data_IF_858532763462
#
_entry.id   IF_858532763462
#
_cell.length_a   1.000
_cell.length_b   1.000
_cell.length_c   1.000
_cell.angle_alpha   90.00
_cell.angle_beta   90.00
_cell.angle_gamma   90.00
#
_symmetry.space_group_name_H-M   'P 1'
#
loop_
_entity.id
_entity.type
_entity.pdbx_description
1 polymer ?
#
# COMPACT_ATOMS: atom_id res chain seq x y z
N UNK A 1 9.75 -6.63 -49.09
CA UNK A 1 10.35 -6.76 -47.74
C UNK A 1 9.55 -6.03 -46.64
N UNK A 2 9.00 -7.05 -45.67
CA UNK A 2 8.43 -6.79 -44.52
C UNK A 2 9.06 -6.79 -43.30
N UNK A 3 8.54 -5.27 -42.61
CA UNK A 3 9.59 -5.45 -41.00
C UNK A 3 9.18 -5.35 -40.10
N UNK A 4 9.44 -6.86 -39.51
CA UNK A 4 8.72 -6.87 -37.95
C UNK A 4 8.30 -5.92 -37.23
N UNK A 5 7.54 -6.22 -36.22
CA UNK A 5 6.72 -5.08 -35.26
C UNK A 5 7.72 -5.11 -33.96
N UNK A 6 8.25 -6.36 -34.19
CA UNK A 6 9.12 -6.41 -32.29
C UNK A 6 10.43 -5.55 -32.10
N UNK A 7 10.66 -4.50 -32.57
CA UNK A 7 11.76 -3.28 -31.93
C UNK A 7 11.35 -2.36 -31.57
N UNK A 8 10.36 -2.16 -30.49
CA UNK A 8 10.44 -1.32 -29.71
C UNK A 8 11.23 -1.62 -28.18
N UNK A 9 12.36 -1.63 -28.10
CA UNK A 9 13.50 -1.45 -26.72
C UNK A 9 13.15 -0.29 -26.37
N UNK A 10 12.09 -0.66 -25.38
CA UNK A 10 12.01 0.02 -23.83
C UNK A 10 13.48 0.98 -22.94
N UNK A 11 14.02 1.63 -23.65
CA UNK A 11 15.36 2.37 -22.55
C UNK A 11 14.21 3.10 -21.57
N UNK A 12 13.92 2.58 -20.58
CA UNK A 12 13.33 3.08 -19.33
C UNK A 12 14.58 2.86 -17.86
N UNK A 13 15.23 3.71 -17.81
CA UNK A 13 16.32 3.70 -16.79
C UNK A 13 15.01 3.85 -15.45
N UNK A 14 14.32 3.06 -15.17
CA UNK A 14 14.14 3.23 -13.84
C UNK A 14 14.62 1.76 -12.94
N UNK A 15 15.41 2.19 -12.09
CA UNK A 15 15.36 1.13 -11.02
C UNK A 15 14.30 0.60 -10.67
N UNK A 16 14.62 -1.09 -11.33
CA UNK A 16 13.29 -1.41 -10.74
C UNK A 16 13.72 -1.85 -9.14
N UNK A 17 12.77 -0.96 -8.21
CA UNK A 17 12.79 -1.52 -6.95
C UNK A 17 12.06 -3.19 -6.70
N UNK A 18 13.07 -3.90 -6.99
CA UNK A 18 12.79 -5.27 -6.09
C UNK A 18 12.32 -4.86 -4.55
N UNK A 19 11.35 -4.50 -4.67
CA UNK A 19 10.82 -4.20 -2.92
C UNK A 19 9.56 -5.51 -3.61
N UNK A 20 9.72 -6.45 -2.51
CA UNK A 20 9.33 -7.95 -2.69
C UNK A 20 8.29 -8.22 -3.59
N UNK A 21 7.84 -8.50 -4.92
CA UNK A 21 7.21 -9.58 -5.22
C UNK A 21 6.31 -10.29 -4.44
N UNK A 22 7.69 -10.85 -3.32
CA UNK A 22 7.65 -12.05 -2.86
C UNK A 22 6.44 -12.02 -1.33
N UNK A 23 5.89 -10.58 -1.35
CA UNK A 23 5.21 -10.06 -0.23
C UNK A 23 3.52 -10.68 -0.40
N UNK A 24 3.71 -9.36 -1.67
CA UNK A 24 2.18 -9.35 -2.16
C UNK A 24 2.23 -11.08 -2.92
N UNK A 25 2.90 -11.67 -3.71
CA UNK A 25 2.84 -12.93 -3.91
C UNK A 25 2.85 -13.86 -2.38
N UNK A 26 2.95 -13.45 -1.33
CA UNK A 26 2.65 -14.24 -0.46
C UNK A 26 1.27 -14.49 -0.30
N UNK A 27 0.68 -13.54 -0.04
CA UNK A 27 -1.03 -13.32 0.07
C UNK A 27 -1.91 -13.55 -1.33
N UNK A 28 -1.28 -13.51 -2.20
CA UNK A 28 -1.31 -13.85 -3.16
C UNK A 28 -1.12 -15.40 -4.34
N UNK A 29 -0.26 -16.36 -3.42
CA UNK A 29 0.13 -16.94 -3.67
C UNK A 29 -0.58 -18.12 -3.47
N UNK A 30 -1.71 -18.36 -2.68
CA UNK A 30 -2.68 -19.56 -2.42
C UNK A 30 -3.18 -20.34 -3.56
N UNK A 31 -2.99 -18.94 -4.75
CA UNK A 31 -4.52 -18.69 -5.83
C UNK A 31 -3.73 -20.20 -7.31
N UNK A 32 -2.76 -21.30 -6.43
CA UNK A 32 -1.91 -21.88 -7.51
C UNK A 32 -2.16 -23.16 -7.01
N UNK A 33 -2.85 -23.59 -5.39
CA UNK A 33 -3.07 -24.87 -4.95
C UNK A 33 -4.05 -25.23 -4.82
N UNK A 34 -5.41 -25.28 -5.55
CA UNK A 34 -6.69 -26.23 -5.63
C UNK A 34 -6.85 -26.52 -7.06
N UNK A 35 -6.03 -27.57 -7.45
CA UNK A 35 -6.31 -28.33 -8.45
C UNK A 35 -5.77 -29.83 -7.76
N UNK A 36 -5.95 -30.34 -6.89
CA UNK A 36 -4.88 -31.83 -6.67
C UNK A 36 -5.33 -32.42 -5.18
N UNK A 37 -6.35 -33.09 -5.33
CA UNK A 37 -7.06 -34.44 -4.45
C UNK A 37 -6.43 -34.39 -2.98
N UNK A 38 -7.70 -34.64 -2.35
CA UNK A 38 -7.47 -35.09 -0.71
C UNK A 38 -7.21 -36.42 -0.92
N UNK A 39 -6.51 -36.62 0.53
CA UNK A 39 -5.81 -37.72 1.44
C UNK A 39 -5.63 -37.39 2.70
N UNK A 40 -6.73 -38.10 3.72
CA UNK A 40 -6.53 -37.88 4.99
C UNK A 40 -5.43 -38.08 6.00
N UNK A 41 -5.32 -37.50 7.05
CA UNK A 41 -3.80 -38.48 8.29
C UNK A 41 -4.01 -36.96 9.29
N UNK A 42 -5.05 -37.77 10.44
CA UNK A 42 -4.86 -37.13 11.87
C UNK A 42 -3.44 -37.18 12.55
N UNK A 43 -3.51 -36.22 13.86
CA UNK A 43 -3.26 -36.38 15.17
C UNK A 43 -2.52 -35.40 16.07
N UNK A 44 -2.74 -34.86 16.88
CA UNK A 44 -2.50 -34.39 18.43
C UNK A 44 -1.17 -33.97 18.76
N UNK A 45 -0.61 -33.16 19.57
CA UNK A 45 -1.16 -32.57 20.28
C UNK A 45 -0.09 -31.33 21.13
N UNK A 46 -0.74 -30.63 22.30
CA UNK A 46 -0.21 -29.81 22.65
C UNK A 46 0.37 -29.44 24.24
N UNK A 47 1.06 -29.84 24.74
CA UNK A 47 2.07 -29.00 26.11
C UNK A 47 3.23 -29.37 26.53
N UNK A 48 3.89 -28.07 27.30
CA UNK A 48 3.87 -27.68 28.79
C UNK A 48 3.56 -26.30 28.88
N UNK A 49 3.05 -26.36 30.29
CA UNK A 49 3.44 -26.46 31.89
C UNK A 49 3.78 -24.80 32.29
N UNK A 50 3.36 -24.40 33.54
CA UNK A 50 2.63 -23.42 34.37
C UNK A 50 4.15 -23.42 35.25
N UNK A 51 4.82 -22.04 35.59
CA UNK A 51 5.49 -21.87 36.62
C UNK A 51 5.37 -19.98 37.57
N UNK A 52 5.25 -20.48 38.54
CA UNK A 52 4.36 -19.19 39.67
C UNK A 52 5.71 -18.44 39.94
N UNK A 53 6.10 -17.83 40.42
CA UNK A 53 5.54 -16.67 41.81
C UNK A 53 6.57 -15.20 41.87
N UNK A 54 5.34 -14.16 42.62
CA UNK A 54 6.53 -13.87 43.69
C UNK A 54 6.71 -12.52 43.25
N UNK A 55 5.99 -11.04 43.60
CA UNK A 55 7.01 -9.90 44.16
C UNK A 55 7.20 -9.86 45.66
N UNK A 56 7.88 -8.95 46.14
CA UNK A 56 7.60 -7.61 46.26
C UNK A 56 9.06 -6.54 47.09
N UNK A 57 8.37 -5.58 46.74
CA UNK A 57 8.55 -4.13 46.85
C UNK A 57 9.50 -3.90 48.76
N UNK A 58 10.56 -3.20 48.83
CA UNK A 58 10.19 -1.97 49.19
C UNK A 58 10.91 -0.11 48.77
N UNK A 59 10.55 0.74 49.12
CA UNK A 59 11.05 1.74 49.02
C UNK A 59 11.93 2.28 49.74
N UNK A 60 12.38 3.69 50.13
CA UNK A 60 11.93 4.64 50.45
C UNK A 60 12.39 6.48 49.72
N UNK A 61 11.26 7.27 49.72
CA UNK A 61 11.30 8.97 49.87
C UNK A 61 11.32 9.79 49.29
N UNK A 62 11.00 10.51 48.84
CA UNK A 62 10.79 12.40 48.18
C UNK A 62 12.08 13.31 48.87
N UNK A 63 12.11 14.21 47.81
CA UNK A 63 11.20 15.57 48.62
C UNK A 63 11.39 16.07 47.08
N UNK A 64 9.85 17.05 46.95
CA UNK A 64 9.51 18.14 46.59
C UNK A 64 10.28 19.42 45.74
N UNK A 65 9.70 19.24 44.66
CA UNK A 65 10.22 20.70 43.95
C UNK A 65 8.84 21.44 42.91
N UNK A 66 8.08 22.80 43.28
CA UNK A 66 7.10 22.60 42.70
C UNK A 66 7.78 23.46 41.28
N UNK A 67 6.83 22.86 40.73
CA UNK A 67 6.91 23.37 38.94
C UNK A 67 4.94 23.95 38.56
N UNK A 68 4.96 24.98 38.37
CA UNK A 68 4.02 25.38 37.60
C UNK A 68 3.23 24.78 36.54
N UNK A 69 2.48 24.12 36.63
CA UNK A 69 1.63 23.49 35.32
C UNK A 69 1.00 24.47 34.29
N UNK A 70 1.53 24.69 33.16
CA UNK A 70 1.46 24.61 32.22
C UNK A 70 0.59 23.49 31.65
N UNK A 71 -0.95 23.81 31.57
CA UNK A 71 -2.02 22.45 31.35
C UNK A 71 -1.44 22.78 29.73
N UNK A 72 -0.47 21.76 29.02
CA UNK A 72 0.01 21.40 27.59
C UNK A 72 -1.96 21.12 27.04
N UNK A 73 -2.19 21.43 25.97
CA UNK A 73 -3.17 20.91 25.45
C UNK A 73 -3.47 19.65 25.73
N UNK A 74 -4.39 18.66 26.34
CA UNK A 74 -4.39 17.27 25.91
C UNK A 74 -5.16 17.05 24.73
N UNK A 75 -3.94 17.05 24.06
CA UNK A 75 -3.86 16.25 22.61
C UNK A 75 -5.24 15.12 22.94
N UNK A 76 -5.96 14.90 22.36
CA UNK A 76 -6.95 13.64 22.13
C UNK A 76 -6.30 12.31 21.41
N UNK A 77 -6.11 11.46 21.87
CA UNK A 77 -4.53 10.45 20.88
C UNK A 77 -5.59 9.70 20.06
N UNK A 78 -6.27 10.64 18.98
CA UNK A 78 -6.72 9.87 17.44
C UNK A 78 -5.26 10.97 16.91
N UNK A 79 -4.03 9.94 17.11
CA UNK A 79 -2.94 10.38 16.48
C UNK A 79 -3.56 10.76 14.84
N UNK A 80 -2.72 12.15 14.85
CA UNK A 80 -3.48 12.03 13.01
C UNK A 80 -3.22 11.69 12.23
N UNK A 81 -4.59 11.16 11.93
CA UNK A 81 -5.11 9.90 10.34
C UNK A 81 -4.42 10.63 9.16
N UNK A 82 -3.86 12.29 9.46
CA UNK A 82 -3.18 12.77 7.99
C UNK A 82 -1.36 13.15 8.44
N UNK A 83 -0.73 13.21 7.11
CA UNK A 83 -0.05 13.19 7.29
C UNK A 83 0.53 14.12 6.08
N UNK A 84 1.43 14.95 6.35
CA UNK A 84 2.36 16.17 4.96
C UNK A 84 3.61 15.85 4.56
N UNK A 85 4.01 15.90 3.48
CA UNK A 85 5.37 15.88 2.97
C UNK A 85 5.35 17.08 1.60
N UNK A 86 6.63 17.77 1.67
CA UNK A 86 7.09 18.45 0.88
C UNK A 86 8.31 18.34 -0.20
N UNK A 87 8.23 18.01 -1.70
CA UNK A 87 9.65 18.66 -2.36
C UNK A 87 9.59 19.44 -2.79
N UNK A 88 10.06 20.27 -2.35
CA UNK A 88 10.03 22.16 -2.76
C UNK A 88 9.06 22.58 -3.13
N UNK A 89 8.43 22.38 -4.53
CA UNK A 89 7.67 22.74 -5.35
C UNK A 89 6.33 22.20 -5.31
N UNK A 90 6.49 20.38 -4.86
CA UNK A 90 5.44 19.95 -4.68
C UNK A 90 4.96 19.64 -3.21
N UNK A 91 3.71 19.35 -2.84
CA UNK A 91 3.45 19.38 -1.80
C UNK A 91 2.41 18.02 -1.50
N UNK A 92 2.46 17.06 -0.31
CA UNK A 92 0.77 16.44 -0.59
C UNK A 92 0.60 16.37 1.14
N UNK A 93 -0.28 15.24 0.98
CA UNK A 93 -0.94 14.50 2.36
C UNK A 93 -1.00 13.11 2.22
N UNK A 94 -0.79 12.58 3.17
CA UNK A 94 -1.36 11.27 3.18
C UNK A 94 -2.20 10.95 4.11
N UNK A 95 -3.08 10.25 3.83
CA UNK A 95 -4.45 9.94 5.00
C UNK A 95 -4.35 8.63 5.01
N UNK A 96 -4.48 8.10 6.70
CA UNK A 96 -5.16 6.28 6.65
C UNK A 96 -6.54 6.06 6.25
N UNK A 97 -7.25 7.17 5.34
CA UNK A 97 -8.45 6.55 4.51
C UNK A 97 -8.19 6.45 3.01
N UNK A 98 -8.64 5.63 2.59
CA UNK A 98 -8.88 5.26 1.29
C UNK A 98 -9.76 4.12 0.47
N UNK A 99 -10.10 4.77 -0.26
CA UNK A 99 -10.99 3.08 -1.14
C UNK A 99 -10.09 2.82 -2.65
N UNK A 100 -10.21 1.72 -3.15
CA UNK A 100 -10.18 1.09 -4.31
C UNK A 100 -11.21 2.20 -5.83
N UNK A 101 -10.33 2.20 -6.50
CA UNK A 101 -11.07 2.80 -7.61
C UNK A 101 -12.26 2.27 -7.51
N UNK A 102 -13.15 2.34 -8.71
CA UNK A 102 -14.31 1.45 -9.23
C UNK A 102 -13.93 0.18 -9.97
N UNK A 103 -13.01 0.67 -10.80
CA UNK A 103 -12.36 -0.22 -11.58
C UNK A 103 -11.69 -1.71 -11.12
N UNK A 104 -11.09 -0.94 -10.31
CA UNK A 104 -9.79 -1.81 -9.41
C UNK A 104 -10.47 -2.70 -8.29
N UNK A 105 -11.70 -1.68 -8.11
CA UNK A 105 -12.70 -2.81 -6.89
C UNK A 105 -13.73 -3.93 -7.50
N UNK A 106 -13.66 -3.43 -8.61
CA UNK A 106 -14.76 -4.81 -9.18
C UNK A 106 -13.39 -6.04 -9.79
N UNK A 107 -12.03 -5.85 -10.36
CA UNK A 107 -11.53 -6.69 -10.17
C UNK A 107 -10.94 -7.47 -9.46
N UNK A 108 -10.88 -6.62 -7.63
CA UNK A 108 -10.40 -7.42 -6.68
C UNK A 108 -11.58 -8.14 -6.37
N UNK A 109 -12.86 -8.04 -6.53
CA UNK A 109 -13.75 -8.59 -5.70
C UNK A 109 -14.16 -9.85 -7.09
N UNK A 110 -13.76 -9.44 -8.31
CA UNK A 110 -13.87 -11.34 -9.06
C UNK A 110 -12.59 -11.66 -8.66
N UNK A 111 -11.57 -11.34 -8.92
CA UNK A 111 -10.64 -12.53 -8.31
C UNK A 111 -10.74 -12.69 -6.93
N UNK A 112 -11.36 -12.09 -5.70
CA UNK A 112 -11.27 -12.63 -4.51
C UNK A 112 -12.64 -13.68 -4.67
N UNK A 113 -13.45 -13.57 -5.25
CA UNK A 113 -14.38 -14.74 -5.21
C UNK A 113 -13.86 -15.91 -5.68
N UNK A 114 -13.11 -15.82 -6.48
CA UNK A 114 -12.54 -16.95 -7.26
C UNK A 114 -11.78 -17.83 -5.80
N UNK A 115 -11.17 -17.44 -4.69
CA UNK A 115 -10.69 -17.89 -4.24
C UNK A 115 -11.14 -18.04 -2.96
N UNK A 116 -12.51 -17.64 -2.46
CA UNK A 116 -12.78 -17.76 -1.02
C UNK A 116 -12.53 -16.39 -0.32
N UNK A 117 -11.67 -15.32 -0.20
CA UNK A 117 -11.43 -14.65 0.76
C UNK A 117 -11.59 -13.19 0.05
N UNK A 118 -11.94 -12.62 1.10
CA UNK A 118 -12.28 -10.90 0.71
C UNK A 118 -11.07 -10.00 0.39
N UNK A 119 -10.98 -9.47 -0.19
CA UNK A 119 -9.74 -8.43 -0.87
C UNK A 119 -9.42 -7.44 0.44
N UNK A 120 -10.74 -7.26 1.36
CA UNK A 120 -10.61 -6.25 2.47
C UNK A 120 -10.12 -6.69 3.70
N UNK A 121 -10.33 -8.01 3.55
CA UNK A 121 -9.22 -8.57 4.82
C UNK A 121 -7.56 -9.09 5.10
N UNK A 122 -7.27 -8.45 3.64
CA UNK A 122 -5.94 -8.72 2.52
C UNK A 122 -5.57 -7.22 2.69
N UNK A 123 -5.85 -6.59 2.31
CA UNK A 123 -5.47 -5.21 2.01
C UNK A 123 -5.96 -4.27 2.66
N UNK A 124 -5.25 -2.67 3.33
CA UNK A 124 -4.98 -1.64 3.80
C UNK A 124 -4.90 -0.62 2.62
N UNK A 125 -6.00 0.14 2.32
CA UNK A 125 -5.99 1.38 1.55
C UNK A 125 -5.84 2.84 2.01
N UNK A 126 -4.59 3.18 1.41
CA UNK A 126 -4.27 4.69 2.00
C UNK A 126 -4.42 5.87 0.88
N UNK A 127 -5.03 6.63 0.89
CA UNK A 127 -4.82 8.30 0.32
C UNK A 127 -3.50 8.91 0.28
N UNK A 128 -3.45 9.27 -0.95
CA UNK A 128 -2.13 10.01 -0.97
C UNK A 128 -2.47 11.47 -2.14
N UNK A 129 -2.76 12.37 -1.62
CA UNK A 129 -2.80 13.89 -2.34
C UNK A 129 -1.66 14.41 -2.76
N UNK A 130 -1.78 14.72 -3.99
CA UNK A 130 -0.34 15.62 -4.08
C UNK A 130 -1.04 16.86 -4.82
N UNK A 131 -0.46 18.00 -4.19
CA UNK A 131 -0.50 19.33 -4.94
C UNK A 131 0.84 19.51 -6.00
N UNK A 132 0.52 19.79 -7.41
CA UNK A 132 1.97 19.65 -8.31
C UNK A 132 1.32 21.30 -8.98
N UNK A 133 0.66 22.33 -8.20
CA UNK A 133 0.39 23.07 -9.15
C UNK A 133 1.80 24.04 -9.71
N UNK A 134 2.50 23.85 -8.51
CA UNK A 134 4.14 24.83 -8.93
C UNK A 134 4.92 24.48 -9.69
N UNK A 135 4.81 22.76 -9.40
CA UNK A 135 5.85 21.65 -10.12
C UNK A 135 5.77 22.08 -11.27
N UNK A 136 7.29 21.42 -12.00
CA UNK A 136 7.84 21.29 -13.60
C UNK A 136 8.08 20.26 -14.29
N UNK A 137 7.81 19.08 -12.94
CA UNK A 137 7.81 17.42 -13.99
C UNK A 137 6.43 16.80 -13.21
N UNK A 138 5.70 15.43 -13.71
CA UNK A 138 4.93 14.95 -13.56
C UNK A 138 5.00 14.52 -12.45
N UNK A 139 4.81 14.06 -10.73
CA UNK A 139 4.80 13.92 -9.53
C UNK A 139 3.93 12.37 -9.48
N UNK A 140 4.16 11.59 -9.08
CA UNK A 140 3.54 10.07 -8.57
C UNK A 140 4.31 9.32 -7.63
N UNK A 141 3.45 8.86 -6.75
CA UNK A 141 4.09 7.56 -5.74
C UNK A 141 4.35 6.83 -6.62
N UNK A 142 5.90 7.09 -6.23
CA UNK A 142 6.95 5.97 -6.81
C UNK A 142 7.19 4.27 -5.67
N UNK A 143 7.61 4.97 -4.61
CA UNK A 143 7.32 4.53 -3.39
C UNK A 143 6.97 5.16 -1.85
N UNK A 144 6.58 4.29 -1.24
CA UNK A 144 5.95 5.04 -0.04
C UNK A 144 6.61 3.98 1.17
N UNK A 145 7.19 4.44 2.27
CA UNK A 145 7.86 3.63 3.43
C UNK A 145 7.29 4.45 4.46
N UNK A 146 6.77 3.31 5.43
CA UNK A 146 7.17 3.60 7.08
C UNK A 146 7.58 2.53 8.00
N UNK A 147 8.32 3.47 8.92
CA UNK A 147 8.80 2.69 10.12
C UNK A 147 8.43 2.65 11.16
N UNK A 148 8.48 1.41 11.94
CA UNK A 148 7.45 1.46 13.92
C UNK A 148 9.22 1.83 14.24
N UNK A 149 8.97 2.02 15.59
CA UNK A 149 9.99 2.19 16.54
C UNK A 149 11.30 1.33 16.77
N UNK A 150 11.04 0.09 16.38
CA UNK A 150 11.55 -0.88 16.40
C UNK A 150 12.55 -1.12 15.09
N UNK A 151 12.21 0.01 14.25
CA UNK A 151 13.06 0.02 12.62
C UNK A 151 12.35 -1.04 11.59
N UNK A 152 10.88 -2.09 11.94
CA UNK A 152 10.78 -2.63 11.03
C UNK A 152 9.97 -1.84 9.87
N UNK A 153 10.21 -2.14 8.74
CA UNK A 153 9.73 -1.54 7.28
C UNK A 153 8.21 -1.72 7.15
N UNK A 154 7.62 -1.05 6.76
CA UNK A 154 6.42 -1.36 6.20
C UNK A 154 6.09 -0.27 4.67
N UNK A 155 6.23 -1.35 3.75
CA UNK A 155 5.87 -0.94 2.17
C UNK A 155 4.35 -0.59 2.07
N UNK A 156 4.14 0.85 1.43
CA UNK A 156 2.93 1.17 0.59
C UNK A 156 3.60 0.94 -1.31
N UNK A 157 3.12 0.33 -1.99
CA UNK A 157 3.18 0.00 -3.39
C UNK A 157 1.81 0.94 -4.19
N UNK A 158 1.57 1.07 -4.89
CA UNK A 158 0.93 1.63 -5.81
C UNK A 158 -0.63 0.81 -6.48
N UNK A 159 -1.61 1.24 -6.16
CA UNK A 159 -2.57 0.11 -6.92
C UNK A 159 -2.12 -0.47 -8.31
N UNK A 160 -1.31 0.42 -8.79
CA UNK A 160 -1.31 -0.51 -10.40
C UNK A 160 0.14 -1.37 -9.73
N UNK A 161 0.96 -1.38 -9.29
CA UNK A 161 1.65 -2.67 -9.07
C UNK A 161 0.66 -3.84 -8.64
N UNK A 162 -0.29 -3.55 -7.86
CA UNK A 162 -0.83 -4.77 -7.32
C UNK A 162 -1.91 -5.23 -8.20
N UNK A 163 -2.57 -3.79 -9.37
CA UNK A 163 -3.22 -4.48 -10.59
C UNK A 163 -2.29 -5.75 -11.51
N UNK A 164 -1.18 -5.09 -12.03
CA UNK A 164 -0.13 -6.04 -12.41
C UNK A 164 0.36 -7.10 -12.09
N UNK A 165 0.26 -7.19 -10.78
CA UNK A 165 0.94 -8.31 -9.99
C UNK A 165 -0.37 -9.45 -10.04
N UNK A 166 -1.60 -8.37 -10.33
CA UNK A 166 -2.78 -9.65 -9.72
C UNK A 166 -2.98 -10.38 -11.08
N UNK A 167 -2.49 -9.26 -12.28
CA UNK A 167 -2.73 -9.78 -13.74
C UNK A 167 -1.12 -11.26 -13.63
N UNK A 168 -0.35 -11.29 -13.55
CA UNK A 168 0.94 -12.22 -13.55
C UNK A 168 -0.23 -13.55 -12.77
N UNK A 169 -0.83 -13.66 -11.90
CA UNK A 169 -1.81 -14.64 -11.22
C UNK A 169 -3.00 -14.85 -12.78
N UNK A 170 -3.30 -14.37 -13.03
CA UNK A 170 -4.05 -14.35 -13.66
C UNK A 170 -4.12 -15.76 -14.82
N UNK A 171 -5.52 -16.84 -15.13
CA UNK A 171 -5.23 -17.94 -15.47
C UNK A 171 -4.79 -17.94 -17.00
N UNK A 172 -3.99 -18.66 -17.55
CA UNK A 172 -3.95 -18.87 -19.07
C UNK A 172 -5.23 -18.48 -20.08
N UNK A 173 -5.37 -18.05 -20.78
CA UNK A 173 -6.33 -18.09 -21.93
C UNK A 173 -6.81 -19.85 -22.18
N UNK A 174 -7.87 -20.28 -22.65
CA UNK A 174 -7.81 -21.53 -22.46
C UNK A 174 -7.89 -22.13 -23.74
N UNK A 175 -6.79 -23.09 -24.17
CA UNK A 175 -6.55 -23.16 -25.22
C UNK A 175 -7.35 -23.55 -26.36
N UNK A 176 -7.88 -24.71 -25.53
CA UNK A 176 -9.00 -25.50 -26.49
C UNK A 176 -10.65 -24.88 -26.59
N UNK A 177 -10.70 -23.29 -25.80
CA UNK A 177 -11.83 -22.75 -25.62
C UNK A 177 -12.23 -22.03 -27.24
N UNK A 178 -13.28 -21.96 -27.53
CA UNK A 178 -14.08 -21.48 -28.46
C UNK A 178 -14.65 -20.26 -27.85
N UNK A 179 -14.93 -18.96 -28.66
CA UNK A 179 -15.21 -17.46 -28.44
C UNK A 179 -16.59 -17.99 -27.37
N UNK A 180 -17.45 -18.86 -27.73
CA UNK A 180 -18.84 -19.39 -27.03
C UNK A 180 -18.91 -19.68 -25.94
N UNK A 181 -17.62 -20.70 -25.58
CA UNK A 181 -17.68 -21.47 -24.41
C UNK A 181 -17.73 -20.68 -23.23
N UNK A 182 -17.84 -21.62 -22.00
CA UNK A 182 -18.19 -20.81 -21.11
C UNK A 182 -16.86 -20.39 -20.52
N UNK A 183 -15.34 -21.10 -20.15
CA UNK A 183 -13.88 -20.67 -19.63
C UNK A 183 -13.68 -19.61 -20.71
N UNK A 184 -13.73 -19.64 -22.00
CA UNK A 184 -13.34 -18.20 -22.72
C UNK A 184 -13.71 -16.99 -21.84
N UNK A 185 -15.28 -16.99 -21.99
CA UNK A 185 -16.10 -16.17 -21.48
C UNK A 185 -15.77 -15.41 -19.78
N UNK A 186 -15.72 -16.29 -19.12
CA UNK A 186 -15.22 -15.94 -18.20
C UNK A 186 -13.59 -15.63 -17.58
N UNK A 187 -12.72 -15.94 -18.67
CA UNK A 187 -11.51 -15.92 -18.88
C UNK A 187 -11.82 -13.98 -19.28
N UNK A 188 -12.58 -13.79 -20.46
CA UNK A 188 -12.50 -12.60 -20.91
C UNK A 188 -12.63 -11.38 -20.48
N UNK A 189 -14.17 -11.85 -19.45
CA UNK A 189 -14.52 -10.96 -18.51
C UNK A 189 -13.25 -11.05 -17.21
N UNK A 190 -12.76 -11.21 -16.89
CA UNK A 190 -11.71 -10.85 -15.91
C UNK A 190 -10.64 -10.19 -16.26
N UNK A 191 -10.12 -10.30 -18.02
CA UNK A 191 -8.93 -9.46 -18.62
C UNK A 191 -9.79 -8.54 -18.61
N UNK A 192 -11.34 -8.21 -19.22
CA UNK A 192 -11.71 -7.20 -19.22
C UNK A 192 -11.50 -6.00 -18.16
N UNK A 193 -12.05 -6.85 -16.74
CA UNK A 193 -11.86 -6.20 -15.81
C UNK A 193 -10.39 -5.85 -15.51
N UNK A 194 -9.67 -6.65 -15.68
CA UNK A 194 -8.11 -6.31 -15.25
C UNK A 194 -7.34 -5.27 -16.08
N UNK A 195 -7.89 -5.18 -17.61
CA UNK A 195 -8.10 -3.30 -18.20
C UNK A 195 -8.25 -2.39 -17.85
N UNK A 196 -9.34 -2.92 -17.20
CA UNK A 196 -10.18 -1.18 -17.01
C UNK A 196 -9.65 -1.19 -15.35
N UNK A 197 -9.33 -1.59 -14.85
CA UNK A 197 -8.83 -1.58 -13.37
C UNK A 197 -7.17 -0.53 -14.35
N UNK A 198 -6.21 -1.10 -14.95
CA UNK A 198 -5.01 -0.67 -15.40
C UNK A 198 -5.11 0.74 -15.87
N UNK A 199 -6.18 0.44 -16.64
CA UNK A 199 -6.36 1.78 -17.17
C UNK A 199 -6.85 3.17 -16.64
N UNK A 200 -7.58 2.54 -15.03
CA UNK A 200 -7.95 3.75 -14.22
C UNK A 200 -6.94 4.12 -13.40
N UNK A 201 -5.74 3.27 -12.78
CA UNK A 201 -5.02 3.05 -11.97
C UNK A 201 -3.53 3.95 -12.70
N UNK A 202 -3.16 4.66 -14.06
CA UNK A 202 -2.15 4.94 -14.53
C UNK A 202 -2.04 6.31 -14.80
N UNK A 203 -2.10 6.91 -13.54
CA UNK A 203 -1.86 8.25 -13.99
C UNK A 203 -1.06 9.21 -13.00
N UNK A 204 -0.60 10.47 -13.33
CA UNK A 204 0.41 11.21 -12.29
C UNK A 204 -0.53 12.24 -12.40
N UNK A 205 0.22 13.49 -11.41
CA UNK A 205 0.29 14.53 -11.10
C UNK A 205 0.83 15.36 -12.18
N UNK A 206 -0.09 16.10 -12.82
CA UNK A 206 1.02 16.58 -14.26
C UNK A 206 1.15 18.34 -13.30
N UNK A 207 1.95 19.08 -13.76
CA UNK A 207 2.30 20.12 -13.81
C UNK A 207 1.49 21.25 -13.45
N UNK A 208 0.88 22.19 -12.68
CA UNK A 208 -0.19 22.71 -12.67
C UNK A 208 -1.52 22.43 -12.14
N UNK A 209 -1.48 20.83 -11.63
CA UNK A 209 -2.73 20.03 -10.95
C UNK A 209 -2.63 19.69 -9.69
N UNK A 210 -3.69 19.24 -8.95
CA UNK A 210 -3.56 18.70 -7.89
C UNK A 210 -4.27 17.23 -8.22
N UNK A 211 -3.67 16.34 -7.54
CA UNK A 211 -4.11 14.81 -7.97
C UNK A 211 -4.58 13.60 -6.57
N UNK A 212 -5.23 12.89 -6.78
CA UNK A 212 -5.31 11.66 -5.41
C UNK A 212 -4.89 10.33 -6.22
N UNK A 213 -4.20 10.09 -5.28
CA UNK A 213 -3.78 8.50 -5.74
C UNK A 213 -4.06 7.56 -4.50
N UNK A 214 -4.45 6.21 -4.87
CA UNK A 214 -4.16 5.43 -3.86
C UNK A 214 -3.06 4.63 -3.46
N UNK A 215 -2.74 4.21 -2.70
CA UNK A 215 -1.86 3.21 -2.27
C UNK A 215 -2.21 1.96 -1.26
N UNK A 216 -1.36 0.88 -1.64
CA UNK A 216 -2.17 -0.07 -0.68
C UNK A 216 -1.03 -0.82 -0.11
N UNK A 217 -0.81 -1.29 1.21
CA UNK A 217 -0.46 -2.78 2.05
C UNK A 217 -1.17 -4.05 2.25
N UNK A 218 -0.48 -4.59 2.24
CA UNK A 218 -0.98 -5.84 2.87
C UNK A 218 -0.16 -6.54 4.32
N UNK A 219 0.46 -5.63 4.74
CA UNK A 219 0.99 -5.35 6.31
C UNK A 219 -0.13 -4.92 7.21
N UNK A 220 -0.50 -5.67 8.26
CA UNK A 220 -0.80 -5.09 9.56
C UNK A 220 0.20 -4.01 10.12
N UNK A 221 -0.37 -3.06 10.45
CA UNK A 221 0.51 -1.84 10.48
C UNK A 221 0.40 -1.03 11.72
N UNK A 222 1.25 -0.73 12.55
CA UNK A 222 1.62 -0.12 13.81
C UNK A 222 0.76 0.78 13.60
N UNK A 223 -0.02 1.20 15.24
CA UNK A 223 -0.97 2.02 15.47
C UNK A 223 0.16 3.96 15.07
N UNK A 224 1.00 4.08 15.07
CA UNK A 224 1.67 4.73 14.73
C UNK A 224 2.95 4.58 14.23
N UNK A 225 3.74 5.40 12.97
CA UNK A 225 5.06 5.09 12.36
C UNK A 225 6.15 6.57 13.15
N UNK A 226 7.19 5.67 13.72
CA UNK A 226 8.75 6.37 13.69
C UNK A 226 8.62 7.42 12.52
N UNK A 227 8.62 6.85 11.57
CA UNK A 227 9.05 7.72 10.28
C UNK A 227 8.36 7.39 9.31
N UNK A 228 8.31 8.23 7.78
CA UNK A 228 7.63 7.96 6.75
C UNK A 228 8.26 9.04 6.01
N UNK A 229 8.71 8.09 4.54
CA UNK A 229 9.11 8.42 3.47
C UNK A 229 8.53 8.56 2.46
N UNK A 230 8.55 9.52 1.29
CA UNK A 230 7.66 8.81 0.23
C UNK A 230 8.67 9.38 -1.03
N UNK A 231 8.90 8.67 -1.64
CA UNK A 231 9.56 9.19 -3.51
C UNK A 231 8.69 9.55 -4.63
N UNK A 232 8.32 10.24 -5.34
CA UNK A 232 7.62 11.18 -5.86
C UNK A 232 7.78 10.83 -7.60
N UNK A 233 8.90 10.52 -7.73
CA UNK A 233 9.65 9.80 -9.03
C UNK A 233 10.05 10.74 -9.93
N UNK A 234 10.66 10.17 -10.91
CA UNK A 234 11.60 10.81 -11.63
C UNK A 234 12.86 12.09 -10.95
N UNK A 235 12.14 13.49 -11.02
CA UNK A 235 13.16 14.56 -10.57
C UNK A 235 12.44 15.10 -9.51
N UNK A 236 11.67 14.71 -8.94
CA UNK A 236 10.65 15.40 -8.13
C UNK A 236 11.66 14.74 -6.91
N UNK A 237 11.80 13.27 -6.80
CA UNK A 237 12.59 13.30 -5.31
C UNK A 237 11.94 12.83 -4.33
N UNK A 238 12.45 12.67 -3.44
CA UNK A 238 12.32 11.71 -2.46
C UNK A 238 11.64 13.40 -0.78
N UNK A 239 10.68 12.95 -0.08
CA UNK A 239 10.67 13.91 1.00
C UNK A 239 10.34 12.79 2.47
N UNK A 240 10.70 13.22 3.49
CA UNK A 240 10.07 12.86 4.66
C UNK A 240 8.74 13.11 5.11
N UNK A 241 7.96 12.27 5.16
CA UNK A 241 6.52 12.46 5.25
C UNK A 241 6.62 12.81 6.90
N UNK A 242 5.85 14.01 7.49
CA UNK A 242 6.13 14.55 8.77
C UNK A 242 4.19 14.93 9.24
N UNK A 243 4.27 15.13 10.46
CA UNK A 243 2.78 15.65 11.07
C UNK A 243 2.53 16.43 10.52
N UNK A 244 0.88 16.76 10.92
CA UNK A 244 0.23 18.11 10.34
C UNK A 244 0.64 19.44 10.87
N UNK A 245 0.86 19.08 11.93
CA UNK A 245 1.69 19.81 13.20
C UNK A 245 2.91 20.40 12.45
N UNK A 246 3.78 19.97 12.63
CA UNK A 246 5.02 19.85 11.93
C UNK A 246 5.28 20.59 10.90
N UNK A 247 4.15 19.84 9.74
CA UNK A 247 3.93 20.90 8.54
C UNK A 247 3.46 22.24 8.77
N UNK A 248 3.03 22.35 9.33
CA UNK A 248 2.21 23.73 9.50
C UNK A 248 3.31 24.82 10.30
N UNK A 249 4.30 23.79 10.81
CA UNK A 249 5.50 25.00 12.06
C UNK A 249 6.67 25.50 11.04
N UNK A 250 6.68 24.35 10.10
CA UNK A 250 7.38 24.89 8.59
C UNK A 250 6.81 25.71 7.85
N UNK A 251 5.41 26.31 7.45
CA UNK A 251 4.63 26.85 6.61
C UNK A 251 4.49 26.07 5.64
N UNK A 252 4.40 25.07 5.61
CA UNK A 252 3.81 24.20 4.31
C UNK A 252 2.30 24.73 3.80
N UNK A 253 1.75 25.24 2.65
CA UNK A 253 0.71 25.14 2.15
C UNK A 253 -0.30 23.95 2.52
N UNK A 254 -0.85 23.44 3.31
CA UNK A 254 -2.36 22.53 3.78
C UNK A 254 -3.42 22.59 3.10
N UNK A 255 -3.81 24.06 2.35
CA UNK A 255 -5.32 24.45 1.61
C UNK A 255 -4.74 23.83 0.37
N UNK A 256 -5.12 22.91 -0.28
CA UNK A 256 -5.42 21.69 -1.91
C UNK A 256 -6.24 20.78 -1.88
#
# INVERSE_FOLDING_TARGET
MTRNPLDFVSSSSYPRIIVTRKVIMKKFLPLMLVAGLALAGCSSSTEPSSGASETPTPAPSSPTAEATTAESPTVDPEASDEYAFATGMTFGKVTRSGEPSKELKAFLEAGSEAQGEDYKDAFQFWTVKIDNREGFEDAFVNSLFGYDEAGKEYTFVRTLDLVEAAQEALPDAPENATAESAEWKQHKELFDLYSAAFESEQYSAKPGAVKEFTVVTGDELPSEFAKMTIDLGGLVGEADVITLEDAESQGYPLDF
#
